data_IF_516252701968
#
_entry.id   IF_516252701968
#
_cell.length_a   1.000
_cell.length_b   1.000
_cell.length_c   1.000
_cell.angle_alpha   90.00
_cell.angle_beta   90.00
_cell.angle_gamma   90.00
#
_symmetry.space_group_name_H-M   'P 1'
#
loop_
_entity.id
_entity.type
_entity.pdbx_description
1 polymer ?
#
# COMPACT_ATOMS: atom_id res chain seq x y z
N UNK A 1 37.66 -6.97 -32.82
CA UNK A 1 38.16 -6.35 -32.49
C UNK A 1 38.03 -4.68 -32.21
N UNK A 2 38.42 -4.78 -33.78
CA UNK A 2 38.24 -3.04 -34.35
C UNK A 2 36.61 -2.71 -34.61
N UNK A 3 35.65 -3.58 -35.12
CA UNK A 3 34.19 -3.34 -34.74
C UNK A 3 33.62 -2.70 -33.67
N UNK A 4 34.71 -3.49 -33.12
CA UNK A 4 33.78 -3.35 -31.05
C UNK A 4 34.48 -2.20 -30.76
N UNK A 5 35.54 -1.51 -31.00
CA UNK A 5 36.13 -0.37 -30.52
C UNK A 5 35.38 0.59 -31.62
N UNK A 6 34.94 0.79 -32.58
CA UNK A 6 34.26 1.80 -33.74
C UNK A 6 32.89 1.63 -32.66
N UNK A 7 32.01 0.56 -32.82
CA UNK A 7 30.88 0.76 -31.74
C UNK A 7 31.05 1.29 -30.36
N UNK A 8 31.93 1.19 -29.58
CA UNK A 8 31.92 1.59 -28.48
C UNK A 8 32.16 3.14 -28.61
N UNK A 9 33.44 3.43 -29.56
CA UNK A 9 33.34 5.15 -29.84
C UNK A 9 32.00 5.65 -30.64
N UNK A 10 31.38 4.94 -31.01
CA UNK A 10 30.19 5.66 -31.40
C UNK A 10 28.99 5.65 -30.89
N UNK A 11 28.99 4.86 -29.61
CA UNK A 11 28.05 4.50 -28.43
C UNK A 11 28.89 5.46 -27.67
N UNK A 12 29.72 6.10 -27.01
CA UNK A 12 29.97 6.86 -26.39
C UNK A 12 30.04 8.39 -26.64
N UNK A 13 29.95 8.67 -28.10
CA UNK A 13 29.59 9.81 -28.70
C UNK A 13 28.21 9.88 -28.74
N UNK A 14 27.20 9.14 -29.18
CA UNK A 14 25.67 9.27 -29.37
C UNK A 14 25.62 9.36 -27.36
N UNK A 15 25.87 8.62 -26.53
CA UNK A 15 26.12 9.13 -25.11
C UNK A 15 26.24 10.30 -24.77
N UNK A 16 27.47 10.88 -25.11
CA UNK A 16 27.79 12.06 -24.95
C UNK A 16 27.01 13.07 -25.28
N UNK A 17 26.32 13.37 -26.67
CA UNK A 17 25.13 13.92 -26.78
C UNK A 17 24.23 13.96 -26.58
N UNK A 18 23.76 12.97 -26.03
CA UNK A 18 22.30 12.56 -25.17
C UNK A 18 22.18 12.40 -23.66
N UNK A 19 23.11 12.82 -23.12
CA UNK A 19 23.23 13.61 -21.60
C UNK A 19 23.14 14.75 -21.79
N UNK A 20 22.37 15.62 -21.63
CA UNK A 20 22.40 17.27 -21.11
C UNK A 20 23.26 16.67 -19.90
N UNK A 21 24.24 17.60 -19.93
CA UNK A 21 25.26 17.69 -18.65
C UNK A 21 24.82 19.54 -18.43
N UNK A 22 23.60 19.91 -18.68
CA UNK A 22 23.73 21.30 -17.86
C UNK A 22 22.59 21.43 -17.28
N UNK A 23 22.95 22.18 -16.40
CA UNK A 23 22.35 22.23 -14.64
C UNK A 23 20.42 22.52 -15.34
N UNK A 24 19.23 22.52 -14.52
CA UNK A 24 18.19 22.52 -15.11
C UNK A 24 18.60 23.91 -14.34
N UNK A 25 17.55 24.51 -15.42
CA UNK A 25 17.00 26.32 -15.23
C UNK A 25 16.70 26.55 -13.91
N UNK A 26 16.99 27.50 -13.22
CA UNK A 26 16.49 27.57 -11.93
C UNK A 26 15.21 28.14 -11.95
N UNK A 27 14.59 28.83 -12.96
CA UNK A 27 13.05 28.65 -12.97
C UNK A 27 12.49 27.86 -12.60
N UNK A 28 12.40 26.40 -13.38
CA UNK A 28 12.31 25.33 -13.10
C UNK A 28 12.18 24.79 -11.81
N UNK A 29 12.91 25.01 -10.96
CA UNK A 29 13.06 24.76 -9.66
C UNK A 29 12.54 25.66 -8.50
N UNK A 30 11.13 26.54 -9.08
CA UNK A 30 10.93 27.35 -7.94
C UNK A 30 9.41 27.28 -7.11
N UNK A 31 9.81 25.57 -6.47
CA UNK A 31 9.05 25.02 -5.81
C UNK A 31 9.10 25.45 -4.17
N UNK A 32 8.35 24.90 -3.58
CA UNK A 32 7.82 25.25 -2.06
C UNK A 32 8.61 23.94 -1.25
N UNK A 33 8.90 23.07 -1.78
CA UNK A 33 9.47 21.80 -1.09
C UNK A 33 10.55 21.77 -1.41
N UNK A 34 11.69 22.21 -0.55
CA UNK A 34 13.28 22.31 -0.46
C UNK A 34 13.88 20.28 -0.03
N UNK A 35 14.29 19.97 -1.27
CA UNK A 35 14.68 18.63 -1.43
C UNK A 35 16.38 18.25 -0.90
N UNK A 36 17.05 19.19 -1.63
CA UNK A 36 18.64 19.40 -1.77
C UNK A 36 19.21 20.67 -2.34
N UNK A 37 19.99 20.55 -3.10
CA UNK A 37 20.56 21.45 -3.83
C UNK A 37 21.68 20.97 -5.08
N UNK A 38 21.08 21.72 -6.44
CA UNK A 38 21.69 21.05 -7.36
C UNK A 38 23.18 21.34 -7.39
N UNK A 39 23.93 20.49 -7.58
CA UNK A 39 25.45 20.04 -7.96
C UNK A 39 25.62 19.90 -9.51
N UNK A 40 26.75 20.87 -9.90
CA UNK A 40 27.13 20.92 -11.37
C UNK A 40 28.82 21.20 -10.97
N UNK A 41 29.48 20.18 -12.19
CA UNK A 41 30.67 20.60 -11.87
C UNK A 41 31.87 21.08 -10.50
N UNK A 42 31.29 20.18 -9.90
CA UNK A 42 31.50 20.07 -8.46
C UNK A 42 31.35 21.28 -7.60
N UNK A 43 30.21 22.19 -7.99
CA UNK A 43 29.56 23.54 -7.55
C UNK A 43 28.28 22.96 -7.28
N UNK A 44 27.76 23.89 -5.60
CA UNK A 44 26.72 23.72 -5.50
C UNK A 44 26.07 24.93 -6.37
N UNK A 45 24.87 25.09 -6.71
CA UNK A 45 24.23 26.58 -8.08
C UNK A 45 23.10 26.59 -7.27
N UNK A 46 22.27 26.43 -6.97
CA UNK A 46 20.67 26.69 -5.93
C UNK A 46 20.01 25.58 -5.90
N UNK A 47 18.96 25.97 -4.54
CA UNK A 47 18.33 24.83 -4.02
C UNK A 47 17.35 23.83 -5.38
N UNK A 48 17.47 22.61 -4.66
CA UNK A 48 16.34 22.10 -5.71
C UNK A 48 15.04 21.72 -4.84
N UNK A 49 14.32 22.53 -5.98
CA UNK A 49 12.70 22.33 -5.05
C UNK A 49 11.72 22.00 -6.19
N UNK A 50 10.85 21.38 -5.23
CA UNK A 50 9.20 20.67 -6.13
C UNK A 50 7.92 22.23 -5.58
N UNK A 51 7.30 22.03 -7.23
CA UNK A 51 6.05 22.50 -6.49
C UNK A 51 4.66 21.65 -6.68
N UNK A 52 4.02 21.89 -5.71
CA UNK A 52 2.42 21.00 -5.18
C UNK A 52 2.27 20.17 -6.64
N UNK A 53 2.36 20.62 -8.15
CA UNK A 53 1.82 19.91 -8.81
C UNK A 53 2.93 18.73 -9.13
N UNK A 54 4.05 19.22 -8.65
CA UNK A 54 5.06 17.87 -8.65
C UNK A 54 5.01 16.37 -8.07
N UNK A 55 4.28 16.72 -7.12
CA UNK A 55 3.46 15.80 -5.90
C UNK A 55 2.85 14.87 -6.92
N UNK A 56 1.87 15.16 -7.94
CA UNK A 56 0.97 14.68 -7.82
C UNK A 56 1.49 13.46 -9.09
N UNK A 57 2.98 13.32 -9.01
CA UNK A 57 3.47 12.13 -9.80
C UNK A 57 4.16 11.00 -9.09
N UNK A 58 4.03 10.15 -9.65
CA UNK A 58 5.05 8.71 -8.86
C UNK A 58 6.87 9.58 -8.77
N UNK A 59 7.47 8.51 -7.87
CA UNK A 59 8.53 8.99 -7.28
C UNK A 59 9.40 8.05 -7.08
N UNK A 60 10.40 7.65 -7.71
CA UNK A 60 11.24 6.05 -7.74
C UNK A 60 12.31 6.82 -7.26
N UNK A 61 12.95 5.72 -5.81
CA UNK A 61 14.11 6.06 -5.15
C UNK A 61 15.08 4.93 -5.22
N UNK A 62 16.04 5.01 -6.28
CA UNK A 62 16.99 4.45 -6.39
C UNK A 62 18.27 4.04 -6.26
N UNK A 63 19.15 3.20 -5.82
CA UNK A 63 20.50 3.43 -5.42
C UNK A 63 21.27 2.22 -4.70
N UNK A 64 22.11 1.81 -4.42
CA UNK A 64 22.88 1.02 -4.02
C UNK A 64 22.51 0.85 -2.23
N UNK A 65 22.78 0.07 -1.75
CA UNK A 65 22.25 -0.11 -0.30
C UNK A 65 23.59 0.79 0.58
N UNK A 66 23.16 2.00 1.47
CA UNK A 66 24.13 2.79 2.08
C UNK A 66 23.99 4.16 1.70
N UNK A 67 23.91 4.33 0.05
CA UNK A 67 23.74 5.08 -0.84
C UNK A 67 22.80 6.60 -0.57
N UNK A 68 22.00 6.30 0.82
CA UNK A 68 21.12 7.87 1.28
C UNK A 68 19.60 7.50 0.81
N UNK A 69 19.50 6.49 -0.03
CA UNK A 69 17.46 6.57 0.39
C UNK A 69 16.77 6.53 1.29
N UNK A 70 16.82 6.16 2.30
CA UNK A 70 16.33 6.43 3.43
C UNK A 70 16.32 7.62 3.82
N UNK A 71 17.75 8.34 3.80
CA UNK A 71 17.86 9.70 4.43
C UNK A 71 16.91 10.87 3.63
N UNK A 72 17.08 10.44 2.32
CA UNK A 72 16.29 11.05 1.45
C UNK A 72 14.79 11.08 1.22
N UNK A 73 14.20 10.09 1.92
CA UNK A 73 12.78 10.16 2.31
C UNK A 73 12.53 11.19 3.55
N UNK A 74 13.40 10.59 4.49
CA UNK A 74 12.96 11.13 5.22
C UNK A 74 12.95 13.06 5.21
N UNK A 75 13.63 12.91 4.53
CA UNK A 75 13.76 14.80 4.36
C UNK A 75 12.55 15.05 3.05
N UNK A 76 12.32 14.22 2.05
CA UNK A 76 10.64 14.33 1.65
C UNK A 76 9.45 14.37 3.08
N UNK A 77 9.47 13.54 4.19
CA UNK A 77 8.27 13.40 4.90
C UNK A 77 8.76 14.62 6.03
N UNK A 78 9.66 15.06 5.85
CA UNK A 78 9.97 16.58 6.91
C UNK A 78 9.53 17.68 6.04
N UNK A 79 9.68 17.20 4.84
CA UNK A 79 8.62 19.01 4.17
C UNK A 79 7.39 18.75 3.50
N UNK A 80 6.94 17.70 3.34
CA UNK A 80 5.32 17.61 3.98
C UNK A 80 5.07 17.50 5.36
N UNK A 81 6.03 17.28 6.16
CA UNK A 81 5.17 17.56 7.52
C UNK A 81 4.91 19.08 7.92
N UNK A 82 6.11 19.63 7.19
CA UNK A 82 6.31 21.29 7.17
C UNK A 82 4.92 22.19 6.71
N UNK A 83 4.58 21.47 5.74
CA UNK A 83 4.00 21.88 4.93
C UNK A 83 1.90 21.68 5.50
N UNK A 84 1.83 20.81 6.19
CA UNK A 84 0.62 20.55 6.38
C UNK A 84 0.05 19.46 5.96
N UNK A 85 0.91 18.83 4.85
CA UNK A 85 -0.02 17.59 4.13
C UNK A 85 0.33 15.95 5.05
N UNK A 86 -0.74 15.58 4.56
CA UNK A 86 -0.82 14.16 4.84
C UNK A 86 -0.08 13.39 4.29
N UNK A 87 0.34 12.54 4.84
CA UNK A 87 1.37 11.41 4.43
C UNK A 87 0.72 10.13 4.98
N UNK A 88 0.96 8.62 4.42
CA UNK A 88 1.02 7.52 5.24
C UNK A 88 2.26 6.73 4.54
N UNK A 89 2.89 6.57 5.42
CA UNK A 89 4.44 5.64 5.32
C UNK A 89 3.68 3.62 5.71
N UNK A 90 4.30 2.65 4.35
CA UNK A 90 4.10 1.94 4.46
C UNK A 90 5.46 1.44 5.40
N UNK A 91 5.66 1.28 6.40
CA UNK A 91 7.37 0.62 6.52
C UNK A 91 7.20 -0.48 7.18
N UNK A 92 8.06 -1.41 6.03
CA UNK A 92 8.12 -3.02 6.17
C UNK A 92 9.40 -2.98 7.34
N UNK A 93 10.49 -2.04 6.72
CA UNK A 93 11.38 -2.63 7.49
C UNK A 93 11.76 -1.60 8.74
N UNK A 94 10.56 -1.48 9.19
CA UNK A 94 10.76 -0.18 10.65
C UNK A 94 11.85 0.77 10.55
N UNK A 95 11.99 1.30 9.34
CA UNK A 95 13.20 2.36 9.38
C UNK A 95 12.75 3.81 9.72
N UNK A 96 11.61 4.33 9.60
CA UNK A 96 10.70 5.38 9.93
C UNK A 96 10.51 6.01 11.27
N UNK A 97 11.14 4.84 12.30
CA UNK A 97 10.36 5.18 13.51
C UNK A 97 11.27 6.28 14.39
N UNK A 98 12.35 6.65 13.82
CA UNK A 98 13.18 7.76 14.22
C UNK A 98 12.60 9.30 14.26
N UNK A 99 11.62 9.11 13.39
CA UNK A 99 10.46 10.72 12.69
C UNK A 99 9.57 10.57 13.98
N UNK A 100 9.06 9.77 14.76
CA UNK A 100 7.93 9.70 15.34
C UNK A 100 8.64 10.87 16.80
N UNK A 101 10.53 11.35 17.34
CA UNK A 101 10.86 11.64 18.26
C UNK A 101 10.39 13.07 17.84
N UNK A 102 10.56 13.26 16.56
CA UNK A 102 10.67 14.99 15.95
C UNK A 102 9.28 15.59 15.82
N UNK A 103 8.59 14.62 15.37
CA UNK A 103 7.13 14.56 14.70
C UNK A 103 5.54 14.12 15.87
N UNK A 104 4.80 15.27 16.49
CA UNK A 104 4.04 14.69 17.51
C UNK A 104 2.91 14.24 17.10
N UNK A 105 2.83 14.70 15.78
CA UNK A 105 1.51 14.15 14.61
C UNK A 105 1.30 12.78 13.98
N UNK A 106 2.63 12.30 13.89
CA UNK A 106 3.21 10.95 13.81
C UNK A 106 2.60 9.70 14.24
N UNK A 107 1.55 9.32 14.26
CA UNK A 107 0.83 7.94 14.82
C UNK A 107 1.53 6.90 13.73
N UNK A 108 2.38 6.46 15.00
CA UNK A 108 2.79 4.88 14.57
C UNK A 108 1.68 3.76 14.66
N UNK A 109 1.23 3.15 13.88
CA UNK A 109 0.25 1.57 13.85
C UNK A 109 1.08 0.27 13.42
N UNK A 110 0.85 -0.74 14.36
CA UNK A 110 1.68 -2.20 14.09
C UNK A 110 0.46 -2.48 13.95
N UNK A 111 1.00 -3.62 12.75
CA UNK A 111 0.08 -5.01 12.43
C UNK A 111 0.68 -6.04 13.66
N UNK A 112 -0.03 -6.46 14.48
CA UNK A 112 0.18 -7.74 15.44
C UNK A 112 1.16 -7.39 16.71
N UNK A 113 1.60 -6.53 16.57
CA UNK A 113 2.79 -5.77 18.25
C UNK A 113 2.12 -5.27 18.77
N UNK A 114 1.74 -5.87 20.24
CA UNK A 114 0.90 -4.73 20.86
C UNK A 114 1.37 -4.12 22.29
N UNK A 115 3.20 -4.19 22.17
CA UNK A 115 3.66 -3.53 23.20
C UNK A 115 4.77 -2.64 22.89
N UNK A 116 4.48 -1.85 21.80
CA UNK A 116 4.95 -1.15 21.23
C UNK A 116 4.48 0.49 20.65
N UNK A 117 3.39 -0.03 20.52
CA UNK A 117 2.39 1.05 19.27
C UNK A 117 0.86 0.73 19.66
N UNK A 118 -0.03 1.88 18.89
CA UNK A 118 -1.16 1.59 18.78
C UNK A 118 -1.54 0.38 17.56
N UNK A 119 -2.03 -0.61 18.02
CA UNK A 119 -2.44 -1.75 17.39
C UNK A 119 -3.38 -1.39 16.02
N UNK A 120 -2.73 -1.63 14.86
CA UNK A 120 -3.69 -1.52 13.69
C UNK A 120 -5.23 -2.41 14.06
N UNK A 121 -6.63 -1.88 14.10
CA UNK A 121 -7.76 -2.72 13.96
C UNK A 121 -8.70 -2.34 12.76
N UNK A 122 -9.19 -3.13 12.48
CA UNK A 122 -10.12 -2.91 10.93
C UNK A 122 -11.13 -4.60 11.12
N UNK A 123 -11.97 -4.28 10.84
CA UNK A 123 -13.26 -5.13 10.34
C UNK A 123 -12.97 -4.66 8.34
N UNK A 124 -12.47 -6.08 7.94
CA UNK A 124 -12.14 -5.70 6.67
C UNK A 124 -13.59 -5.86 5.73
N UNK A 125 -14.31 -6.11 6.30
CA UNK A 125 -16.13 -6.04 5.86
C UNK A 125 -17.00 -4.95 6.30
N UNK A 126 -16.08 -4.05 6.40
CA UNK A 126 -16.65 -2.76 7.12
C UNK A 126 -16.73 -1.69 5.46
N UNK A 127 -17.32 -1.57 4.95
CA UNK A 127 -17.32 -0.62 3.41
C UNK A 127 -16.72 0.98 4.09
N UNK A 128 -15.34 1.07 3.32
CA UNK A 128 -14.76 2.69 3.57
C UNK A 128 -16.33 3.90 3.57
N UNK A 129 -16.08 5.28 3.92
CA UNK A 129 -16.75 5.85 3.76
C UNK A 129 -17.14 6.40 2.64
N UNK A 130 -18.62 6.39 2.05
CA UNK A 130 -19.11 7.19 1.00
C UNK A 130 -19.30 5.72 -0.31
N UNK A 131 -18.48 4.75 0.62
CA UNK A 131 -18.93 3.31 -0.66
C UNK A 131 -20.29 2.66 0.01
N UNK A 132 -20.80 1.93 -0.88
CA UNK A 132 -21.91 1.28 -0.77
C UNK A 132 -21.75 -0.38 -0.16
N UNK A 133 -22.63 -0.54 0.98
CA UNK A 133 -21.81 -2.15 1.47
C UNK A 133 -22.01 -3.38 0.20
N UNK A 134 -22.53 -3.09 -1.09
CA UNK A 134 -22.85 -3.97 -2.30
C UNK A 134 -21.98 -3.85 -2.97
N UNK A 135 -21.29 -2.14 -3.32
CA UNK A 135 -20.01 -2.45 -3.87
C UNK A 135 -18.75 -2.90 -2.98
N UNK A 136 -18.86 -2.18 -2.06
CA UNK A 136 -17.90 -3.48 -1.03
C UNK A 136 -17.78 -4.49 -1.30
N UNK A 137 -18.97 -5.01 -1.36
CA UNK A 137 -18.67 -6.80 -1.26
C UNK A 137 -18.46 -7.04 -2.91
N UNK A 138 -18.17 -6.64 -3.08
CA UNK A 138 -17.69 -6.68 -4.89
C UNK A 138 -16.44 -6.53 -4.68
N UNK A 139 -15.85 -5.40 -4.40
CA UNK A 139 -14.60 -4.71 -4.77
C UNK A 139 -13.55 -5.74 -3.72
N UNK A 140 -13.86 -6.25 -2.33
CA UNK A 140 -13.31 -7.39 -1.51
C UNK A 140 -13.08 -8.37 -1.49
N UNK A 141 -13.93 -8.95 -2.73
CA UNK A 141 -14.10 -10.09 -3.67
C UNK A 141 -13.02 -10.33 -4.45
N UNK A 142 -12.96 -9.25 -5.55
CA UNK A 142 -12.00 -8.82 -6.75
C UNK A 142 -10.54 -8.75 -5.59
N UNK A 143 -10.50 -8.35 -4.68
CA UNK A 143 -9.53 -8.13 -4.33
C UNK A 143 -8.62 -9.37 -3.47
N UNK A 144 -9.37 -9.88 -3.16
CA UNK A 144 -9.33 -11.17 -2.43
C UNK A 144 -8.62 -11.69 -2.98
N UNK A 145 -9.51 -12.23 -4.11
CA UNK A 145 -9.39 -12.96 -5.54
C UNK A 145 -7.93 -12.83 -5.94
N UNK A 146 -7.31 -11.63 -6.42
CA UNK A 146 -6.64 -11.19 -6.90
C UNK A 146 -4.95 -11.14 -6.07
N UNK A 147 -5.26 -10.95 -4.84
CA UNK A 147 -3.98 -11.17 -3.96
C UNK A 147 -3.78 -12.42 -3.19
N UNK A 148 -4.35 -13.63 -3.68
CA UNK A 148 -4.65 -14.79 -3.49
C UNK A 148 -4.43 -15.91 -4.55
N UNK A 149 -4.29 -14.89 -5.57
CA UNK A 149 -3.92 -15.86 -7.05
C UNK A 149 -5.23 -16.76 -7.55
N UNK A 150 -6.45 -16.41 -7.18
CA UNK A 150 -7.49 -17.53 -6.82
C UNK A 150 -8.13 -17.69 -8.49
N UNK A 151 -9.16 -18.23 -8.73
CA UNK A 151 -10.02 -19.05 -9.90
C UNK A 151 -11.23 -18.10 -9.59
N UNK A 152 -11.79 -17.97 -10.78
CA UNK A 152 -13.38 -17.35 -11.32
C UNK A 152 -13.98 -18.24 -10.16
N UNK A 153 -13.82 -19.52 -9.68
CA UNK A 153 -14.98 -20.37 -8.79
C UNK A 153 -14.65 -20.05 -7.26
N UNK A 154 -13.83 -19.14 -7.05
CA UNK A 154 -13.24 -18.85 -5.82
C UNK A 154 -13.47 -17.58 -5.70
N UNK A 155 -13.86 -16.64 -6.46
CA UNK A 155 -14.21 -15.41 -6.61
C UNK A 155 -15.75 -15.41 -6.41
N UNK A 156 -16.71 -16.31 -7.00
CA UNK A 156 -17.91 -16.79 -6.86
C UNK A 156 -18.45 -17.17 -5.68
N UNK A 157 -17.82 -18.39 -5.04
CA UNK A 157 -17.75 -18.41 -3.39
C UNK A 157 -17.69 -17.25 -2.58
N UNK A 158 -16.91 -16.61 -2.81
CA UNK A 158 -16.50 -15.77 -1.99
C UNK A 158 -17.47 -14.44 -1.63
N UNK A 159 -18.08 -13.60 -2.92
CA UNK A 159 -18.72 -12.84 -3.33
C UNK A 159 -20.18 -13.19 -2.75
N UNK A 160 -20.62 -14.82 -2.98
CA UNK A 160 -21.77 -14.95 -2.40
C UNK A 160 -21.95 -15.31 -1.59
N UNK A 161 -21.30 -15.69 -0.53
CA UNK A 161 -20.71 -16.37 1.28
C UNK A 161 -21.07 -14.57 1.87
N UNK A 162 -20.09 -13.47 1.02
CA UNK A 162 -20.11 -12.05 1.99
C UNK A 162 -21.38 -11.60 1.59
N UNK A 163 -22.46 -11.85 0.17
CA UNK A 163 -23.27 -10.71 0.24
C UNK A 163 -24.53 -11.81 1.35
N UNK A 164 -24.47 -12.99 1.19
CA UNK A 164 -25.57 -13.48 2.28
C UNK A 164 -25.17 -13.58 3.63
N UNK A 165 -23.93 -13.14 4.57
CA UNK A 165 -23.79 -12.82 5.43
C UNK A 165 -24.11 -11.33 5.71
N UNK A 166 -24.24 -10.14 4.34
CA UNK A 166 -24.24 -8.95 4.41
C UNK A 166 -25.56 -9.22 4.89
N UNK A 167 -26.74 -9.57 4.20
CA UNK A 167 -28.08 -9.35 4.12
C UNK A 167 -28.51 -10.34 5.76
N UNK A 168 -28.33 -11.09 5.90
CA UNK A 168 -28.37 -11.52 7.01
C UNK A 168 -28.05 -10.85 8.91
N UNK A 169 -27.14 -10.30 8.68
CA UNK A 169 -26.28 -9.04 9.53
C UNK A 169 -27.61 -7.73 9.46
N UNK A 170 -28.31 -7.77 8.41
CA UNK A 170 -29.03 -6.48 7.93
C UNK A 170 -28.29 -5.19 7.59
N UNK A 171 -27.24 -5.47 6.98
CA UNK A 171 -26.13 -4.42 6.48
C UNK A 171 -26.88 -4.11 5.05
N UNK A 172 -27.13 -4.10 4.71
CA UNK A 172 -28.24 -3.53 3.36
C UNK A 172 -30.02 -3.28 3.66
N UNK A 173 -30.20 -3.32 4.83
CA UNK A 173 -31.25 -2.45 5.84
C UNK A 173 -30.54 -1.32 6.63
N UNK A 174 -28.96 -0.88 6.83
CA UNK A 174 -29.06 0.33 7.43
C UNK A 174 -28.33 -0.41 8.77
N UNK A 175 -27.77 -1.17 8.95
CA UNK A 175 -26.89 -2.47 10.46
C UNK A 175 -25.62 -1.62 10.16
N UNK A 176 -25.32 -1.32 11.05
CA UNK A 176 -23.31 -0.66 11.21
C UNK A 176 -22.95 -1.95 11.63
N UNK A 177 -23.46 -3.17 12.27
CA UNK A 177 -22.65 -4.19 12.75
C UNK A 177 -22.20 -5.18 11.56
N UNK A 178 -21.10 -5.19 11.33
CA UNK A 178 -21.02 -5.85 10.21
C UNK A 178 -19.89 -7.39 10.70
N UNK A 179 -20.03 -8.21 9.92
CA UNK A 179 -19.85 -9.86 9.34
C UNK A 179 -18.08 -9.53 10.25
N UNK A 180 -17.48 -10.42 10.47
CA UNK A 180 -16.25 -10.46 10.51
C UNK A 180 -15.66 -11.92 9.68
N UNK A 181 -14.92 -11.88 9.23
CA UNK A 181 -14.21 -13.29 8.64
C UNK A 181 -14.22 -14.50 9.57
N UNK A 182 -13.97 -14.65 10.96
CA UNK A 182 -14.38 -15.30 11.72
C UNK A 182 -15.39 -15.99 10.83
N UNK A 183 -16.45 -15.13 10.76
CA UNK A 183 -18.53 -15.54 10.64
C UNK A 183 -18.02 -15.68 9.19
N UNK A 184 -17.42 -15.36 8.36
CA UNK A 184 -17.65 -15.86 6.71
C UNK A 184 -17.25 -17.28 6.60
N UNK A 185 -15.89 -17.18 7.69
CA UNK A 185 -15.38 -18.78 7.56
C UNK A 185 -16.01 -19.86 8.12
N UNK A 186 -16.47 -19.60 9.11
CA UNK A 186 -17.59 -20.68 9.58
C UNK A 186 -18.81 -20.93 8.58
N UNK A 187 -19.15 -20.02 7.92
CA UNK A 187 -20.04 -20.37 6.67
C UNK A 187 -19.76 -21.22 6.01
N UNK A 188 -18.31 -20.93 5.22
CA UNK A 188 -17.85 -21.72 3.92
C UNK A 188 -17.65 -23.11 4.92
N UNK A 189 -17.30 -23.31 6.03
CA UNK A 189 -17.34 -24.47 6.71
C UNK A 189 -18.35 -25.35 6.53
N UNK A 190 -19.52 -24.87 7.21
CA UNK A 190 -20.93 -25.55 6.78
C UNK A 190 -21.11 -25.68 6.09
N UNK A 191 -20.93 -24.91 4.53
CA UNK A 191 -21.26 -24.99 3.03
C UNK A 191 -20.61 -26.36 2.59
N UNK A 192 -19.10 -26.52 2.87
CA UNK A 192 -17.96 -27.77 2.54
C UNK A 192 -18.74 -28.95 3.07
N UNK A 193 -19.38 -29.31 4.22
CA UNK A 193 -19.98 -30.64 4.66
C UNK A 193 -21.20 -30.62 4.04
N UNK A 194 -21.61 -30.16 3.00
CA UNK A 194 -23.08 -30.21 2.10
C UNK A 194 -22.43 -30.78 0.50
N UNK A 195 -21.23 -29.99 0.27
CA UNK A 195 -21.02 -29.84 -1.19
C UNK A 195 -19.98 -30.71 -1.75
N UNK A 196 -20.10 -31.80 -2.80
CA UNK A 196 -19.15 -32.54 -3.26
C UNK A 196 -18.58 -31.77 -4.99
N UNK A 197 -17.53 -32.75 -4.94
CA UNK A 197 -17.21 -32.23 -6.40
C UNK A 197 -16.58 -31.27 -6.38
N UNK A 198 -16.55 -30.92 -8.24
CA UNK A 198 -15.59 -29.60 -8.31
C UNK A 198 -15.72 -28.52 -7.34
N UNK A 199 -17.29 -28.05 -6.77
CA UNK A 199 -17.42 -26.85 -6.09
C UNK A 199 -16.97 -26.72 -4.43
N UNK A 200 -16.93 -27.90 -3.87
CA UNK A 200 -15.70 -28.40 -2.79
C UNK A 200 -14.63 -27.76 -3.02
N UNK A 201 -13.73 -28.19 -3.90
CA UNK A 201 -12.40 -28.13 -4.11
C UNK A 201 -12.19 -26.38 -4.48
N UNK A 202 -13.51 -25.37 -4.88
CA UNK A 202 -13.59 -23.72 -4.71
C UNK A 202 -13.25 -23.66 -3.52
N UNK A 203 -14.53 -24.40 -2.24
CA UNK A 203 -15.14 -24.08 -1.42
C UNK A 203 -13.43 -24.34 -0.50
N UNK A 204 -12.87 -25.52 -0.39
CA UNK A 204 -11.58 -25.76 0.18
C UNK A 204 -10.55 -24.29 -0.06
N UNK A 205 -10.57 -23.55 -1.48
CA UNK A 205 -9.61 -22.53 -1.57
C UNK A 205 -10.49 -21.33 -1.24
N UNK A 206 -11.73 -21.09 -0.83
CA UNK A 206 -12.02 -20.28 -0.15
C UNK A 206 -12.10 -20.06 2.02
N UNK A 207 -11.92 -20.93 2.08
CA UNK A 207 -11.67 -21.31 2.98
C UNK A 207 -10.45 -21.07 3.81
N UNK A 208 -9.23 -21.26 2.62
CA UNK A 208 -7.97 -21.08 2.71
C UNK A 208 -7.62 -20.16 3.02
N UNK A 209 -8.08 -19.36 1.96
CA UNK A 209 -8.15 -17.36 2.26
C UNK A 209 -8.96 -17.11 3.64
N UNK A 210 -9.97 -17.49 4.04
CA UNK A 210 -10.77 -16.94 5.19
C UNK A 210 -10.06 -17.31 6.31
N UNK A 211 -9.05 -18.76 6.49
CA UNK A 211 -8.27 -19.76 7.14
C UNK A 211 -7.01 -18.19 7.42
N UNK A 212 -6.40 -18.10 6.39
CA UNK A 212 -5.55 -16.68 6.65
C UNK A 212 -5.42 -15.32 7.56
N UNK A 213 -6.75 -14.85 7.05
CA UNK A 213 -7.23 -13.71 7.42
C UNK A 213 -8.22 -13.91 8.76
N UNK A 214 -8.34 -14.93 9.12
CA UNK A 214 -8.24 -15.23 10.59
C UNK A 214 -7.38 -15.54 11.65
N UNK A 215 -6.06 -15.88 11.10
CA UNK A 215 -4.66 -16.71 11.60
C UNK A 215 -4.83 -15.55 12.26
N UNK A 216 -4.26 -16.20 13.93
CA UNK A 216 -2.64 -15.84 14.42
C UNK A 216 -2.86 -13.97 15.38
N UNK A 217 -1.89 -13.83 15.51
CA UNK A 217 -2.16 -11.99 15.85
C UNK A 217 -2.87 -11.16 14.65
N UNK A 218 -2.54 -11.40 13.11
CA UNK A 218 -2.85 -10.99 11.96
C UNK A 218 -4.51 -10.81 12.03
N UNK A 219 -5.08 -12.30 12.28
CA UNK A 219 -6.65 -12.51 12.57
C UNK A 219 -7.29 -11.31 13.18
N UNK A 220 -6.25 -11.45 14.84
CA UNK A 220 -7.07 -10.30 15.30
C UNK A 220 -7.10 -9.07 14.96
N UNK A 221 -6.28 -8.77 14.27
CA UNK A 221 -5.91 -7.16 13.44
C UNK A 221 -7.37 -7.15 12.64
N UNK A 222 -7.31 -8.15 12.19
CA UNK A 222 -8.95 -7.87 10.63
C UNK A 222 -9.95 -8.17 10.89
N UNK A 223 -10.15 -8.38 12.16
CA UNK A 223 -11.49 -9.08 12.71
C UNK A 223 -12.25 -8.22 14.06
N UNK A 224 -11.80 -6.97 13.98
CA UNK A 224 -11.88 -6.43 14.65
C UNK A 224 -13.78 -5.65 14.81
N UNK A 225 -13.95 -5.90 15.79
CA UNK A 225 -15.89 -5.63 16.11
C UNK A 225 -15.87 -4.04 16.53
N UNK A 226 -14.83 -3.01 16.84
CA UNK A 226 -15.17 -1.83 17.09
C UNK A 226 -15.04 -1.08 15.55
N UNK A 227 -14.47 0.45 16.25
CA UNK A 227 -14.25 1.23 15.10
C UNK A 227 -12.86 1.03 14.51
N UNK A 228 -12.81 1.11 13.24
CA UNK A 228 -11.55 1.05 12.69
C UNK A 228 -10.35 1.60 13.17
N UNK A 229 -9.23 1.53 13.18
CA UNK A 229 -7.80 2.56 13.22
C UNK A 229 -8.13 3.34 12.04
N UNK A 230 -8.53 3.43 10.81
CA UNK A 230 -8.60 4.51 9.77
C UNK A 230 -10.39 4.70 8.80
#
# INVERSE_FOLDING_TARGET
HVLNSLYQKNLSQLLDKGVLLEPPRKEDMSGNYALGRVSYADKELFDFTLREKDWQRHMCITGMSGSGKTNFAFKIIQELSRHNKNFLIFDWKKSFRPLLADNAKLMNITVGDKSVSNVFKVNLNCPPEGVSPKEWVVVLADLLTESFMASFGVHKIILETLDNAFKEWGVYNGSTNYPTWNHIKHKLEEKLEKISGREAGWLESALRIATVLTFGEFGKTLNYKGENSI
#
